data_IF_992154439650
#
_entry.id   IF_992154439650
#
_cell.length_a   1.000
_cell.length_b   1.000
_cell.length_c   1.000
_cell.angle_alpha   90.00
_cell.angle_beta   90.00
_cell.angle_gamma   90.00
#
_symmetry.space_group_name_H-M   'P 1'
#
loop_
_entity.id
_entity.type
_entity.pdbx_description
1 polymer ?
#
# COMPACT_ATOMS: atom_id res chain seq x y z
N UNK A 1 -5.65 23.25 -8.24
CA UNK A 1 -5.16 22.78 -7.32
C UNK A 1 -6.10 21.72 -7.68
N UNK A 2 -5.88 20.59 -8.29
CA UNK A 2 -6.43 18.98 -8.13
C UNK A 2 -6.89 18.47 -6.94
N UNK A 3 -8.15 18.45 -6.72
CA UNK A 3 -8.10 18.15 -4.86
C UNK A 3 -8.07 16.53 -5.01
N UNK A 4 -7.81 15.83 -4.19
CA UNK A 4 -7.66 14.51 -4.21
C UNK A 4 -8.38 14.06 -2.87
N UNK A 5 -9.96 13.67 -2.94
CA UNK A 5 -10.28 13.07 -1.57
C UNK A 5 -9.36 11.88 -0.54
N UNK A 6 -8.68 12.86 0.62
CA UNK A 6 -7.80 12.25 1.39
C UNK A 6 -8.42 11.55 2.50
N UNK A 7 -9.56 12.07 3.07
CA UNK A 7 -10.52 11.46 4.17
C UNK A 7 -10.93 9.98 3.92
N UNK A 8 -10.55 9.44 4.89
CA UNK A 8 -10.69 7.68 4.97
C UNK A 8 -12.12 7.47 4.77
N UNK A 9 -12.68 8.05 5.52
CA UNK A 9 -14.30 7.58 5.23
C UNK A 9 -15.12 7.90 4.10
N UNK A 10 -14.84 9.38 3.30
CA UNK A 10 -14.84 9.58 2.15
C UNK A 10 -14.32 8.62 1.22
N UNK A 11 -13.23 8.21 1.40
CA UNK A 11 -12.48 7.23 0.34
C UNK A 11 -13.54 5.83 0.43
N UNK A 12 -13.64 5.22 1.58
CA UNK A 12 -14.29 3.97 1.48
C UNK A 12 -15.54 3.82 1.20
N UNK A 13 -16.40 5.25 1.25
CA UNK A 13 -17.73 5.17 0.36
C UNK A 13 -17.60 5.18 -1.19
N UNK A 14 -16.99 6.32 -1.25
CA UNK A 14 -16.29 6.24 -3.52
C UNK A 14 -15.97 5.18 -3.62
N UNK A 15 -15.03 4.44 -2.63
CA UNK A 15 -14.41 3.00 -3.41
C UNK A 15 -15.63 1.60 -3.43
N UNK A 16 -16.09 2.02 -2.36
CA UNK A 16 -17.53 0.93 -2.29
C UNK A 16 -18.37 1.09 -3.79
N UNK A 17 -18.73 2.30 -3.85
CA UNK A 17 -19.35 2.79 -5.26
C UNK A 17 -19.03 2.49 -6.15
N UNK A 18 -17.63 2.53 -6.62
CA UNK A 18 -16.72 2.10 -7.53
C UNK A 18 -16.21 0.80 -7.63
N UNK A 19 -17.00 -0.05 -6.85
CA UNK A 19 -16.07 -1.49 -6.64
C UNK A 19 -16.28 -1.87 -8.01
N UNK A 20 -17.67 -2.04 -8.38
CA UNK A 20 -17.47 -3.22 -9.58
C UNK A 20 -16.64 -2.05 -11.21
N UNK A 21 -17.07 -0.97 -10.78
CA UNK A 21 -15.97 -0.33 -11.97
C UNK A 21 -14.31 -0.73 -11.70
N UNK A 22 -14.19 -0.69 -11.10
CA UNK A 22 -12.56 -0.77 -10.76
C UNK A 22 -12.62 -2.59 -11.45
N UNK A 23 -13.19 -3.06 -10.70
CA UNK A 23 -12.74 -4.52 -11.44
C UNK A 23 -13.07 -4.81 -13.01
N UNK A 24 -14.28 -4.04 -13.43
CA UNK A 24 -13.73 -4.00 -14.97
C UNK A 24 -12.45 -3.30 -15.92
N UNK A 25 -12.54 -2.21 -14.89
CA UNK A 25 -11.05 -1.43 -15.27
C UNK A 25 -9.71 -2.58 -14.95
N UNK A 26 -9.54 -3.39 -14.12
CA UNK A 26 -8.81 -4.52 -13.75
C UNK A 26 -8.58 -5.42 -14.77
N UNK A 27 -9.88 -6.00 -15.35
CA UNK A 27 -9.83 -6.79 -16.02
C UNK A 27 -9.56 -6.43 -17.61
N UNK A 28 -9.84 -5.01 -17.64
CA UNK A 28 -9.50 -3.89 -18.73
C UNK A 28 -8.07 -3.94 -19.15
N UNK A 29 -7.23 -3.80 -18.30
CA UNK A 29 -6.03 -3.62 -18.10
C UNK A 29 -5.12 -5.41 -18.75
N UNK A 30 -5.98 -5.90 -17.91
CA UNK A 30 -5.00 -7.70 -18.19
C UNK A 30 -6.05 -7.92 -20.05
N UNK A 31 -6.72 -7.85 -20.30
CA UNK A 31 -7.30 -8.04 -21.43
C UNK A 31 -7.61 -7.06 -23.01
N UNK A 32 -7.82 -6.10 -22.49
CA UNK A 32 -7.66 -4.85 -23.73
C UNK A 32 -6.71 -3.84 -23.73
N UNK A 33 -5.99 -3.75 -23.19
CA UNK A 33 -5.33 -2.92 -23.28
C UNK A 33 -4.05 -2.88 -23.65
N UNK A 34 -3.47 -2.88 -24.78
CA UNK A 34 -2.70 -2.83 -25.91
C UNK A 34 -1.51 -1.87 -25.01
N UNK A 35 -0.68 -1.98 -24.03
CA UNK A 35 0.12 -1.38 -23.31
C UNK A 35 1.37 -2.64 -22.48
N UNK A 36 2.37 -2.79 -23.25
CA UNK A 36 3.33 -3.59 -22.61
C UNK A 36 3.58 -2.84 -20.98
N UNK A 37 3.76 -3.75 -19.66
CA UNK A 37 4.29 -3.41 -18.31
C UNK A 37 4.78 -2.58 -17.98
N UNK A 38 6.27 -2.17 -19.16
CA UNK A 38 7.15 -1.11 -18.65
C UNK A 38 5.89 0.28 -18.65
N UNK A 39 5.12 0.77 -19.91
CA UNK A 39 4.52 1.91 -20.37
C UNK A 39 2.98 1.56 -19.49
N UNK A 40 2.84 0.81 -19.29
CA UNK A 40 1.43 0.89 -18.18
C UNK A 40 2.34 1.54 -16.25
N UNK A 41 3.89 0.80 -16.24
CA UNK A 41 4.12 1.03 -14.88
C UNK A 41 4.55 2.56 -14.60
N UNK A 42 4.95 2.86 -15.63
CA UNK A 42 5.74 4.21 -16.53
C UNK A 42 4.32 5.46 -16.07
N UNK A 43 3.01 5.21 -16.63
CA UNK A 43 2.10 5.92 -16.19
C UNK A 43 1.64 6.26 -15.17
N UNK A 44 1.49 4.91 -13.95
CA UNK A 44 0.77 4.73 -13.02
C UNK A 44 1.56 5.29 -12.19
N UNK A 45 2.88 4.92 -12.45
CA UNK A 45 3.92 6.04 -11.12
C UNK A 45 4.11 7.75 -11.67
N UNK A 46 3.92 8.14 -12.84
CA UNK A 46 3.86 9.22 -13.08
C UNK A 46 2.08 9.93 -12.30
N UNK A 47 1.25 9.35 -12.16
CA UNK A 47 -0.27 9.32 -11.67
C UNK A 47 0.28 9.80 -10.17
N UNK A 48 0.78 8.44 -9.66
CA UNK A 48 0.74 8.21 -8.44
C UNK A 48 1.61 9.46 -7.63
N UNK A 49 2.64 9.26 -8.10
CA UNK A 49 3.67 11.05 -7.56
C UNK A 49 3.04 12.17 -7.32
N UNK A 50 2.25 13.01 -8.15
CA UNK A 50 1.68 14.23 -7.36
C UNK A 50 0.79 13.68 -6.03
N UNK A 51 0.36 12.71 -6.27
CA UNK A 51 -1.24 11.66 -5.18
C UNK A 51 -0.34 11.84 -3.90
N UNK A 52 0.79 10.98 -4.07
CA UNK A 52 1.55 11.18 -2.72
C UNK A 52 2.32 11.84 -2.22
N UNK A 53 2.28 13.17 -2.67
CA UNK A 53 3.33 14.63 -2.54
C UNK A 53 1.80 15.28 -1.77
N UNK A 54 0.55 15.15 -2.39
CA UNK A 54 -0.94 15.81 -1.70
C UNK A 54 -1.48 15.12 -0.55
N UNK A 55 -1.39 13.59 -0.15
CA UNK A 55 -1.83 13.26 0.49
C UNK A 55 -0.19 12.60 1.64
N UNK A 56 -0.41 13.37 2.72
CA UNK A 56 0.25 12.79 4.01
C UNK A 56 -0.28 11.47 4.39
N UNK A 57 0.43 10.74 4.10
CA UNK A 57 0.17 8.82 4.76
C UNK A 57 0.45 8.53 5.99
N UNK A 58 1.19 9.59 7.02
CA UNK A 58 1.51 9.64 8.56
C UNK A 58 0.52 10.49 8.94
N UNK A 59 -0.88 10.67 8.57
CA UNK A 59 -1.92 11.82 8.83
C UNK A 59 -3.26 10.51 9.18
N UNK A 60 -2.93 9.56 8.31
CA UNK A 60 -3.89 8.38 7.96
C UNK A 60 -3.84 7.27 8.95
N UNK A 61 -2.55 6.23 8.75
CA UNK A 61 -2.16 5.65 9.25
C UNK A 61 -3.35 4.18 9.74
N UNK A 62 -4.03 4.01 8.68
CA UNK A 62 -4.99 3.40 8.23
C UNK A 62 -4.28 2.12 8.15
N UNK A 63 -3.13 1.87 7.05
CA UNK A 63 -2.85 0.61 6.94
C UNK A 63 -1.84 -0.28 8.03
N UNK A 64 -1.12 1.09 9.11
CA UNK A 64 -1.09 0.34 10.38
C UNK A 64 -2.01 -0.64 11.57
N UNK A 65 -3.61 -0.20 11.21
CA UNK A 65 -4.19 -0.48 11.69
C UNK A 65 -4.93 -2.02 11.24
N UNK A 66 -4.96 -1.69 9.98
CA UNK A 66 -5.79 -2.88 9.28
C UNK A 66 -4.91 -3.89 8.61
N UNK A 67 -3.23 -3.78 8.43
CA UNK A 67 -2.75 -4.49 7.27
C UNK A 67 -1.54 -5.25 8.41
N UNK A 68 -1.25 -6.48 7.92
CA UNK A 68 -0.62 -7.53 8.36
C UNK A 68 1.17 -7.15 7.70
N UNK A 69 2.17 -6.92 8.31
CA UNK A 69 2.81 -5.98 7.74
C UNK A 69 4.05 -7.12 7.72
N UNK A 70 5.27 -7.77 5.96
CA UNK A 70 5.82 -8.72 5.76
C UNK A 70 7.31 -7.85 6.61
N UNK A 71 7.78 -8.84 7.33
CA UNK A 71 9.24 -8.49 7.43
C UNK A 71 10.22 -8.94 6.55
N UNK A 72 10.88 -8.64 5.67
CA UNK A 72 12.32 -9.38 4.79
C UNK A 72 13.47 -9.36 5.84
N UNK A 73 14.33 -10.74 4.98
CA UNK A 73 15.61 -10.49 5.41
C UNK A 73 16.44 -9.19 5.77
N UNK A 74 17.17 -8.85 6.72
CA UNK A 74 17.61 -7.53 6.94
C UNK A 74 16.45 -6.37 7.59
N UNK A 75 15.54 -6.70 8.06
CA UNK A 75 14.52 -5.67 7.99
C UNK A 75 14.55 -6.02 9.92
N UNK A 76 14.42 -7.29 10.41
CA UNK A 76 13.94 -7.82 11.93
C UNK A 76 15.30 -7.12 12.47
N UNK A 77 17.09 -7.34 11.83
CA UNK A 77 18.02 -6.77 13.22
C UNK A 77 17.82 -5.57 12.56
N UNK A 78 17.55 -4.60 11.98
CA UNK A 78 17.29 -3.17 12.07
C UNK A 78 16.28 -2.85 12.73
N UNK A 79 14.72 -3.34 12.90
CA UNK A 79 14.17 -3.09 13.87
C UNK A 79 14.39 -3.02 15.20
N UNK A 80 14.91 -4.77 15.70
CA UNK A 80 15.76 -5.12 17.30
C UNK A 80 16.44 -4.18 17.51
N UNK A 81 17.82 -3.15 16.62
CA UNK A 81 18.60 -2.30 16.87
C UNK A 81 18.00 -1.17 17.04
N UNK A 82 16.37 -0.81 16.99
CA UNK A 82 16.33 0.32 16.96
C UNK A 82 15.61 0.28 18.78
N UNK A 83 14.84 -0.72 19.00
CA UNK A 83 14.01 -1.53 19.86
C UNK A 83 14.92 -1.81 21.07
N UNK A 84 16.59 -1.71 20.86
CA UNK A 84 17.51 -2.29 21.76
C UNK A 84 17.44 -3.43 22.47
N UNK A 85 16.71 -4.65 21.27
CA UNK A 85 17.17 -6.12 21.71
C UNK A 85 17.50 -7.00 21.09
N UNK A 86 17.85 -8.10 21.23
CA UNK A 86 18.47 -8.59 20.28
C UNK A 86 17.31 -9.30 19.15
N UNK A 87 18.33 -9.52 18.04
CA UNK A 87 17.19 -10.25 16.89
C UNK A 87 16.60 -11.20 17.42
N UNK A 88 16.56 -12.24 17.80
CA UNK A 88 15.86 -13.35 18.67
C UNK A 88 14.92 -12.76 19.39
N UNK A 89 15.28 -12.03 20.15
CA UNK A 89 13.86 -11.70 21.09
C UNK A 89 13.15 -10.80 20.46
N UNK A 90 13.15 -10.20 19.38
CA UNK A 90 12.62 -9.02 18.66
C UNK A 90 11.62 -9.97 18.02
N UNK A 91 11.97 -11.17 17.09
CA UNK A 91 11.28 -11.98 16.32
C UNK A 91 10.73 -13.22 17.20
N UNK A 92 11.30 -12.99 18.22
CA UNK A 92 9.79 -14.12 19.62
C UNK A 92 8.66 -12.92 19.66
N UNK A 93 8.96 -11.93 20.10
CA UNK A 93 8.17 -10.97 20.81
C UNK A 93 6.92 -10.19 19.78
N UNK A 94 7.43 -10.20 18.34
CA UNK A 94 7.49 -9.13 17.37
C UNK A 94 6.39 -10.16 15.78
N UNK A 95 7.30 -11.09 16.02
CA UNK A 95 7.04 -11.98 14.41
C UNK A 95 5.99 -12.88 14.45
N UNK A 96 5.29 -13.15 13.65
CA UNK A 96 4.82 -14.62 13.37
C UNK A 96 5.10 -15.08 12.17
N UNK A 97 5.17 -16.67 11.90
CA UNK A 97 4.70 -16.60 10.93
C UNK A 97 3.70 -16.79 10.00
N UNK A 98 3.29 -16.71 8.21
CA UNK A 98 2.73 -16.65 7.82
C UNK A 98 2.08 -18.17 7.30
N UNK A 99 0.88 -18.04 6.47
CA UNK A 99 0.69 -19.79 6.03
C UNK A 99 1.92 -19.85 4.71
N UNK A 100 2.42 -19.08 4.42
CA UNK A 100 3.53 -19.64 3.56
C UNK A 100 5.51 -19.56 4.36
N UNK A 101 5.10 -18.80 5.41
CA UNK A 101 5.57 -19.24 5.92
C UNK A 101 6.83 -17.98 6.03
N UNK A 102 6.25 -17.08 5.30
CA UNK A 102 6.61 -15.35 5.55
C UNK A 102 6.92 -15.13 6.68
N UNK A 103 8.17 -14.15 7.34
CA UNK A 103 8.19 -13.38 8.58
C UNK A 103 6.74 -12.44 8.81
N UNK A 104 6.05 -12.11 9.59
CA UNK A 104 4.88 -10.77 9.63
C UNK A 104 5.29 -10.45 11.04
N UNK A 105 4.46 -9.19 10.78
CA UNK A 105 4.11 -8.48 12.16
C UNK A 105 3.13 -9.51 12.98
N UNK A 106 3.18 -9.37 14.15
CA UNK A 106 2.31 -10.80 14.80
C UNK A 106 0.90 -9.98 15.20
N UNK A 107 0.90 -8.23 15.25
CA UNK A 107 -0.69 -7.57 15.28
C UNK A 107 -0.74 -6.64 14.97
N UNK A 108 -2.43 -6.49 14.69
CA UNK A 108 -2.67 -5.81 13.93
C UNK A 108 -3.81 -5.45 15.31
N UNK A 109 -3.98 -3.91 15.38
CA UNK A 109 -3.05 -2.57 14.81
C UNK A 109 -1.62 -2.93 15.45
N UNK A 110 -1.06 -2.31 14.39
CA UNK A 110 0.75 -2.84 14.78
C UNK A 110 1.12 -2.01 15.86
N UNK A 111 1.98 -3.11 16.55
CA UNK A 111 2.28 -2.45 17.77
C UNK A 111 3.58 -1.39 17.94
N UNK A 112 3.69 -0.87 16.54
CA UNK A 112 4.93 0.48 16.74
C UNK A 112 4.01 1.33 16.13
N UNK A 113 2.58 1.58 16.49
CA UNK A 113 1.66 2.67 16.37
C UNK A 113 1.32 3.13 17.47
N UNK A 114 1.09 4.33 17.61
CA UNK A 114 1.33 5.42 18.15
C UNK A 114 0.42 6.15 18.16
N UNK A 115 -0.62 6.17 18.31
CA UNK A 115 -1.67 6.96 18.00
C UNK A 115 -1.83 6.93 16.05
N UNK A 116 -1.46 8.59 15.52
CA UNK A 116 -1.33 7.94 14.28
C UNK A 116 0.36 8.08 13.61
N UNK A 117 1.24 8.17 14.77
CA UNK A 117 2.88 7.93 14.02
C UNK A 117 3.38 6.87 14.52
N UNK A 118 4.17 6.15 13.83
CA UNK A 118 4.49 4.47 13.94
C UNK A 118 6.31 5.43 14.62
N UNK A 119 6.22 4.53 15.72
CA UNK A 119 7.63 4.99 16.50
C UNK A 119 8.67 4.12 15.77
N UNK A 120 8.84 2.88 14.87
CA UNK A 120 10.28 2.92 14.48
C UNK A 120 9.71 3.22 12.95
N UNK A 121 9.26 4.50 12.18
CA UNK A 121 9.22 5.29 11.39
C UNK A 121 10.46 5.30 10.29
N UNK A 122 11.47 5.60 11.08
CA UNK A 122 13.35 5.76 10.04
C UNK A 122 13.70 4.58 10.14
N UNK A 123 13.15 3.67 10.43
CA UNK A 123 13.44 1.72 10.61
C UNK A 123 12.65 1.05 10.15
N UNK A 124 11.00 1.42 9.29
CA UNK A 124 10.14 0.54 9.51
C UNK A 124 10.99 -0.66 8.34
N UNK A 125 9.91 -1.16 8.41
CA UNK A 125 9.46 -3.11 6.99
C UNK A 125 10.07 -1.82 5.79
N UNK A 126 10.31 -2.86 5.37
CA UNK A 126 10.52 -2.61 3.25
C UNK A 126 9.15 -2.72 2.86
N UNK A 127 8.44 -3.51 3.42
CA UNK A 127 7.17 -3.63 2.80
C UNK A 127 6.31 -2.22 3.13
N UNK A 128 6.54 -1.59 4.22
CA UNK A 128 6.10 -0.31 5.15
C UNK A 128 6.21 1.00 4.27
N UNK A 129 7.51 0.94 3.70
CA UNK A 129 8.03 2.00 2.37
C UNK A 129 7.60 2.00 1.76
N UNK A 130 7.63 0.91 0.70
CA UNK A 130 7.26 0.89 -0.30
C UNK A 130 5.61 1.43 -0.65
N UNK A 131 4.74 0.79 0.70
CA UNK A 131 2.99 0.89 0.69
C UNK A 131 2.91 2.04 0.01
N UNK A 132 1.83 2.20 -0.60
CA UNK A 132 0.98 1.37 -1.35
C UNK A 132 1.68 0.66 -3.03
N UNK A 133 2.95 0.59 -2.77
CA UNK A 133 3.24 -0.52 -3.96
C UNK A 133 3.29 0.38 -5.55
N UNK A 134 2.58 1.58 -5.67
CA UNK A 134 2.24 2.10 -7.11
C UNK A 134 3.31 2.42 -7.47
N UNK A 135 4.66 2.76 -7.11
CA UNK A 135 5.83 3.35 -7.66
C UNK A 135 6.91 2.86 -8.32
N UNK A 136 6.42 1.10 -7.79
CA UNK A 136 7.22 -0.75 -8.32
C UNK A 136 6.90 -0.91 -9.75
N UNK A 137 7.71 -1.11 -10.37
CA UNK A 137 7.49 -2.12 -11.55
C UNK A 137 6.49 -3.57 -11.42
N UNK A 138 5.78 -3.76 -12.50
CA UNK A 138 4.94 -5.05 -12.46
C UNK A 138 3.33 -4.44 -11.96
N UNK A 139 2.86 -3.45 -12.29
CA UNK A 139 1.75 -3.01 -11.33
C UNK A 139 0.69 -3.81 -11.85
N UNK A 140 0.42 -4.60 -13.56
CA UNK A 140 -0.38 -5.25 -14.02
C UNK A 140 -0.29 -6.67 -13.23
N UNK A 141 0.52 -7.07 -12.99
CA UNK A 141 1.10 -8.93 -12.12
C UNK A 141 0.84 -8.67 -10.36
N UNK A 142 0.74 -7.19 -10.11
CA UNK A 142 0.10 -7.03 -8.67
C UNK A 142 -1.45 -6.27 -8.74
N UNK A 143 -1.70 -5.97 -9.39
CA UNK A 143 -3.17 -5.98 -9.40
C UNK A 143 -4.12 -5.91 -8.52
N UNK A 144 -4.44 -7.35 -8.59
CA UNK A 144 -5.32 -7.48 -7.44
C UNK A 144 -4.95 -7.30 -6.20
N UNK A 145 -3.40 -6.88 -5.64
CA UNK A 145 -3.07 -6.47 -4.27
C UNK A 145 -3.51 -5.21 -3.96
N UNK A 146 -3.26 -4.29 -5.28
CA UNK A 146 -3.13 -3.13 -5.48
C UNK A 146 -4.89 -2.57 -5.40
N UNK A 147 -5.62 -3.05 -5.92
CA UNK A 147 -7.05 -2.53 -6.58
C UNK A 147 -7.98 -3.25 -5.13
N UNK A 148 -7.11 -4.30 -4.30
CA UNK A 148 -7.87 -4.46 -3.04
C UNK A 148 -7.60 -3.46 -1.79
N UNK A 149 -6.83 -2.52 -2.23
CA UNK A 149 -6.33 -1.65 -1.15
C UNK A 149 -7.02 -0.14 -1.77
N UNK A 150 -8.18 -0.23 -2.59
CA UNK A 150 -8.80 1.32 -3.08
C UNK A 150 -9.13 1.75 -1.40
N UNK A 151 -10.19 0.63 -1.03
CA UNK A 151 -11.14 1.58 0.11
C UNK A 151 -10.34 1.29 1.64
N UNK A 152 -9.02 1.11 1.44
CA UNK A 152 -8.30 1.56 2.47
C UNK A 152 -6.85 2.36 2.12
N UNK A 153 -6.64 2.78 1.18
CA UNK A 153 -5.63 3.87 0.82
C UNK A 153 -6.25 4.99 -0.30
N UNK A 154 -6.12 6.23 0.78
CA UNK A 154 -6.44 7.59 -0.51
C UNK A 154 -6.04 7.64 -1.57
N UNK A 155 -4.46 7.29 -1.25
CA UNK A 155 -3.40 7.10 -2.47
C UNK A 155 -3.83 6.45 -3.64
N UNK A 156 -3.97 4.95 -3.32
CA UNK A 156 -4.42 4.09 -4.07
C UNK A 156 -6.13 4.58 -5.04
N UNK A 157 -7.01 4.75 -4.34
CA UNK A 157 -8.39 4.96 -4.45
C UNK A 157 -8.34 6.28 -6.02
N UNK A 158 -7.35 7.15 -5.42
CA UNK A 158 -7.43 8.65 -6.36
C UNK A 158 -6.39 8.16 -7.72
N UNK A 159 -5.01 7.17 -7.42
CA UNK A 159 -4.36 7.22 -8.21
C UNK A 159 -5.27 6.19 -8.98
N UNK A 160 -6.57 5.08 -9.11
CA UNK A 160 -7.06 4.05 -9.73
C UNK A 160 -7.72 4.85 -10.81
N UNK A 161 -8.82 5.79 -9.99
CA UNK A 161 -9.50 7.08 -10.90
C UNK A 161 -9.33 7.61 -11.36
N UNK A 162 -7.59 8.31 -11.76
CA UNK A 162 -7.15 8.55 -12.65
C UNK A 162 -6.57 8.17 -13.84
N UNK A 163 -6.14 6.73 -13.16
CA UNK A 163 -5.78 5.58 -14.57
C UNK A 163 -6.93 5.25 -15.02
N UNK A 164 -8.28 5.10 -15.09
CA UNK A 164 -9.37 5.10 -15.95
C UNK A 164 -9.13 6.49 -16.90
N UNK A 165 -9.29 7.48 -16.58
CA UNK A 165 -9.24 8.27 -17.65
C UNK A 165 -7.56 8.12 -19.01
N UNK A 166 -6.43 8.03 -18.70
CA UNK A 166 -5.64 7.51 -18.55
C UNK A 166 -5.04 6.64 -19.68
N UNK A 167 -5.78 5.54 -19.35
CA UNK A 167 -6.22 4.33 -20.18
C UNK A 167 -7.11 4.24 -21.10
N UNK A 168 -7.92 5.46 -21.16
CA UNK A 168 -9.21 5.63 -22.08
C UNK A 168 -10.63 4.97 -21.83
N UNK A 169 -10.27 4.33 -20.56
CA UNK A 169 -11.23 3.09 -19.77
C UNK A 169 -12.72 4.26 -19.81
N UNK A 170 -13.64 3.62 -20.39
CA UNK A 170 -15.30 4.01 -20.24
C UNK A 170 -16.33 2.94 -19.72
#
# INVERSE_FOLDING_TARGET
MLEFPADLDTVKGLARDRAARHADLRAFLHQRLDWDDARLDRVVQEIARPIYKAIDCTSCANCCRTMLVRVRPGDAPRLARHLRLQEAEFEARYLTASRQGERMIAESPCPFLGGLRCSAYAVRPRDCREFPHLLQAGFRSRSVSVFANASECPIVFNTLERLMLAVGFR
#
